data_IF_792819406922
#
_entry.id   IF_792819406922
#
_cell.length_a   1.000
_cell.length_b   1.000
_cell.length_c   1.000
_cell.angle_alpha   90.00
_cell.angle_beta   90.00
_cell.angle_gamma   90.00
#
_symmetry.space_group_name_H-M   'P 1'
#
loop_
_entity.id
_entity.type
_entity.pdbx_description
1 polymer ?
#
# COMPACT_ATOMS: atom_id res chain seq x y z
N UNK A 1 -17.44 24.43 58.45
CA UNK A 1 -18.09 24.60 56.89
C UNK A 1 -16.96 24.41 55.76
N UNK A 2 -16.58 22.83 55.98
CA UNK A 2 -15.19 22.99 55.27
C UNK A 2 -15.41 20.85 54.21
N UNK A 3 -16.03 20.26 54.67
CA UNK A 3 -16.02 18.71 54.69
C UNK A 3 -17.34 18.54 53.60
N UNK A 4 -17.98 19.08 53.34
CA UNK A 4 -18.98 19.03 52.10
C UNK A 4 -18.65 19.57 50.57
N UNK A 5 -17.62 20.66 50.89
CA UNK A 5 -16.71 21.16 49.42
C UNK A 5 -15.32 20.61 49.48
N UNK A 6 -14.62 19.65 50.10
CA UNK A 6 -13.66 18.93 49.53
C UNK A 6 -14.32 17.24 48.96
N UNK A 7 -15.39 17.30 49.06
CA UNK A 7 -15.97 16.07 48.96
C UNK A 7 -16.83 16.08 46.93
N UNK A 8 -17.18 16.96 47.04
CA UNK A 8 -18.16 17.57 45.69
C UNK A 8 -16.67 17.73 45.01
N UNK A 9 -15.59 18.38 45.43
CA UNK A 9 -14.26 18.47 44.53
C UNK A 9 -13.68 17.41 43.92
N UNK A 10 -13.43 16.58 44.83
CA UNK A 10 -13.04 14.93 44.78
C UNK A 10 -13.89 13.91 43.72
N UNK A 11 -15.36 14.19 43.48
CA UNK A 11 -16.11 13.65 42.87
C UNK A 11 -16.27 14.30 41.59
N UNK A 12 -16.39 15.70 41.55
CA UNK A 12 -16.12 16.18 40.30
C UNK A 12 -14.58 16.01 39.51
N UNK A 13 -13.35 15.62 40.48
CA UNK A 13 -12.11 15.23 40.16
C UNK A 13 -12.51 13.68 38.95
N UNK A 14 -12.94 12.92 39.98
CA UNK A 14 -13.51 11.55 39.92
C UNK A 14 -14.26 11.10 38.74
N UNK A 15 -15.01 12.07 38.39
CA UNK A 15 -16.34 11.97 37.31
C UNK A 15 -15.30 12.62 36.39
N UNK A 16 -15.17 13.35 36.02
CA UNK A 16 -13.68 14.16 34.91
C UNK A 16 -12.49 12.83 34.62
N UNK A 17 -12.25 12.11 35.61
CA UNK A 17 -11.37 11.36 34.74
C UNK A 17 -11.46 9.89 34.79
N UNK A 18 -12.85 9.46 34.94
CA UNK A 18 -13.46 8.66 34.17
C UNK A 18 -14.15 8.86 32.81
N UNK A 19 -14.93 9.60 32.74
CA UNK A 19 -15.03 10.87 31.38
C UNK A 19 -13.82 10.61 30.38
N UNK A 20 -12.97 11.14 31.28
CA UNK A 20 -11.38 11.08 30.59
C UNK A 20 -10.71 9.90 30.00
N UNK A 21 -11.01 8.61 30.64
CA UNK A 21 -10.68 7.64 30.66
C UNK A 21 -11.38 6.60 29.18
N UNK A 22 -12.85 6.76 29.68
CA UNK A 22 -13.79 6.18 28.69
C UNK A 22 -13.60 6.86 27.52
N UNK A 23 -13.25 8.13 27.40
CA UNK A 23 -13.01 8.88 26.03
C UNK A 23 -12.00 8.51 25.56
N UNK A 24 -10.87 7.96 26.32
CA UNK A 24 -9.67 7.64 25.68
C UNK A 24 -9.12 5.76 25.08
N UNK A 25 -10.39 5.06 25.71
CA UNK A 25 -9.91 4.05 25.35
C UNK A 25 -10.72 3.41 23.93
N UNK A 26 -10.99 4.60 23.54
CA UNK A 26 -11.69 4.35 22.02
C UNK A 26 -10.44 4.56 21.23
N UNK A 27 -9.67 5.40 21.47
CA UNK A 27 -8.23 6.29 20.71
C UNK A 27 -7.25 5.21 21.02
N UNK A 28 -7.31 4.85 21.68
CA UNK A 28 -5.82 3.45 22.34
C UNK A 28 -6.55 2.47 21.24
N UNK A 29 -7.71 1.94 21.21
CA UNK A 29 -8.03 0.64 20.54
C UNK A 29 -7.86 0.87 18.80
N UNK A 30 -7.98 2.29 18.57
CA UNK A 30 -7.94 2.79 17.46
C UNK A 30 -6.50 2.40 16.73
N UNK A 31 -5.35 3.00 17.97
CA UNK A 31 -3.85 3.22 18.11
C UNK A 31 -3.54 1.63 18.21
N UNK A 32 -3.99 1.09 18.81
CA UNK A 32 -3.06 -0.65 18.56
C UNK A 32 -3.93 -1.45 17.10
N UNK A 33 -4.75 -1.10 16.64
CA UNK A 33 -4.88 -1.51 15.53
C UNK A 33 -4.18 -1.14 14.08
N UNK A 34 -3.48 -0.13 14.52
CA UNK A 34 -2.53 0.70 13.45
C UNK A 34 -1.05 0.01 12.81
N UNK A 35 -0.46 -0.99 13.96
CA UNK A 35 0.51 -1.98 13.58
C UNK A 35 -0.32 -2.91 12.89
N UNK A 36 -1.02 -3.73 12.98
CA UNK A 36 -1.32 -4.77 11.97
C UNK A 36 -2.15 -4.10 11.12
N UNK A 37 -2.80 -3.31 10.75
CA UNK A 37 -3.27 -2.80 9.36
C UNK A 37 -1.99 -2.63 8.86
N UNK A 38 -1.38 -2.14 9.02
CA UNK A 38 -0.25 -1.62 8.22
C UNK A 38 0.83 -2.38 7.75
N UNK A 39 1.07 -3.61 8.64
CA UNK A 39 1.53 -4.84 8.48
C UNK A 39 1.05 -5.54 7.16
N UNK A 40 -1.09 -5.77 7.18
CA UNK A 40 -1.55 -6.22 6.16
C UNK A 40 -1.47 -5.56 5.26
N UNK A 41 -1.28 -4.45 5.10
CA UNK A 41 -1.37 -3.65 3.63
C UNK A 41 -0.17 -3.80 3.08
N UNK A 42 1.35 -3.90 3.68
CA UNK A 42 2.56 -4.06 3.17
C UNK A 42 2.22 -5.14 2.72
N UNK A 43 2.02 -6.17 3.32
CA UNK A 43 1.62 -7.65 2.59
C UNK A 43 1.01 -7.68 1.20
N UNK A 44 -0.22 -6.90 1.51
CA UNK A 44 -1.04 -7.21 0.21
C UNK A 44 -0.70 -6.66 -0.49
N UNK A 45 0.37 -5.44 -0.78
CA UNK A 45 1.36 -4.99 -1.78
C UNK A 45 2.27 -5.65 -2.07
N UNK A 46 2.59 -6.20 -1.48
CA UNK A 46 4.27 -7.14 -2.00
C UNK A 46 4.06 -8.46 -2.70
N UNK A 47 2.32 -9.06 -2.24
CA UNK A 47 1.58 -10.23 -3.36
C UNK A 47 1.21 -9.71 -4.50
N UNK A 48 0.50 -8.43 -4.20
CA UNK A 48 0.10 -7.77 -5.47
C UNK A 48 1.05 -7.81 -7.03
N UNK A 49 2.49 -7.43 -6.00
CA UNK A 49 3.44 -7.13 -7.14
C UNK A 49 4.07 -8.22 -7.05
N UNK A 50 3.97 -9.45 -6.75
CA UNK A 50 4.41 -11.12 -6.92
C UNK A 50 3.61 -11.49 -7.93
N UNK A 51 2.23 -11.09 -7.71
CA UNK A 51 1.25 -11.71 -8.96
C UNK A 51 1.55 -10.83 -10.35
N UNK A 52 2.06 -9.64 -10.59
CA UNK A 52 2.04 -8.95 -11.87
C UNK A 52 3.30 -9.47 -11.85
N UNK A 53 4.92 -9.67 -11.03
CA UNK A 53 5.81 -10.14 -11.86
C UNK A 53 5.77 -11.13 -12.16
N UNK A 54 4.71 -12.09 -11.88
CA UNK A 54 4.50 -13.71 -12.57
C UNK A 54 3.92 -13.94 -13.92
N UNK A 55 2.90 -12.60 -13.74
CA UNK A 55 1.53 -12.19 -15.02
C UNK A 55 2.77 -11.67 -16.43
N UNK A 56 3.69 -11.47 -15.52
CA UNK A 56 4.97 -10.60 -16.93
C UNK A 56 5.59 -11.55 -17.04
N UNK A 57 6.16 -12.31 -16.39
CA UNK A 57 7.11 -13.48 -16.53
C UNK A 57 6.20 -14.58 -17.47
N UNK A 58 4.95 -14.69 -17.35
CA UNK A 58 4.40 -15.91 -18.23
C UNK A 58 3.96 -15.18 -19.58
N UNK A 59 3.74 -13.79 -19.73
CA UNK A 59 3.99 -13.34 -21.10
C UNK A 59 5.39 -13.39 -21.88
N UNK A 60 6.08 -12.95 -21.34
CA UNK A 60 7.71 -12.62 -21.71
C UNK A 60 7.95 -14.58 -22.33
N UNK A 61 7.51 -15.66 -21.22
CA UNK A 61 7.46 -16.77 -21.60
C UNK A 61 6.82 -17.38 -23.06
N UNK A 62 5.53 -16.88 -23.29
CA UNK A 62 5.05 -16.92 -24.16
C UNK A 62 5.35 -16.09 -26.05
N UNK A 63 5.79 -14.99 -25.66
CA UNK A 63 6.28 -14.48 -26.35
C UNK A 63 7.96 -15.11 -27.02
N UNK A 64 8.46 -15.88 -26.14
CA UNK A 64 9.40 -16.44 -26.49
C UNK A 64 9.77 -17.86 -27.30
N UNK A 65 8.27 -18.22 -26.46
CA UNK A 65 7.94 -19.67 -28.00
C UNK A 65 7.55 -18.97 -28.84
N UNK A 66 6.40 -18.15 -29.03
CA UNK A 66 5.83 -17.76 -30.68
C UNK A 66 7.94 -17.16 -31.07
N UNK A 67 8.72 -16.44 -31.08
CA UNK A 67 10.08 -16.66 -31.29
C UNK A 67 10.40 -17.62 -31.61
N UNK A 68 10.80 -18.70 -30.93
CA UNK A 68 11.41 -19.77 -31.19
C UNK A 68 10.53 -20.47 -32.39
N UNK A 69 9.10 -20.86 -32.39
CA UNK A 69 8.57 -20.94 -33.80
C UNK A 69 8.93 -20.47 -35.10
N UNK A 70 8.70 -18.91 -34.68
CA UNK A 70 9.30 -18.13 -35.99
C UNK A 70 10.33 -18.52 -36.12
N UNK A 71 11.63 -18.54 -35.49
CA UNK A 71 12.82 -18.61 -36.09
C UNK A 71 12.95 -19.93 -36.44
N UNK A 72 12.49 -21.20 -35.91
CA UNK A 72 12.19 -22.67 -36.51
C UNK A 72 11.42 -22.78 -37.94
N UNK A 73 10.62 -22.27 -37.98
CA UNK A 73 9.42 -22.02 -39.87
C UNK A 73 10.74 -21.01 -40.25
N UNK A 74 11.71 -20.35 -39.96
CA UNK A 74 11.79 -19.45 -41.39
C UNK A 74 12.80 -20.16 -42.21
N UNK A 75 12.65 -19.34 -43.81
CA UNK A 75 12.89 -19.96 -44.85
C UNK A 75 14.41 -18.93 -45.21
N UNK A 76 14.04 -17.83 -44.32
CA UNK A 76 15.20 -17.02 -45.24
C UNK A 76 16.11 -16.00 -43.84
N UNK A 77 16.79 -15.84 -43.68
CA UNK A 77 17.90 -14.72 -42.67
C UNK A 77 16.72 -13.37 -42.53
N UNK A 78 16.08 -13.08 -43.88
CA UNK A 78 15.76 -12.10 -43.08
C UNK A 78 14.21 -11.98 -42.45
N UNK A 79 13.31 -13.17 -42.74
CA UNK A 79 12.46 -13.65 -41.60
C UNK A 79 13.26 -14.19 -40.46
N UNK A 80 14.25 -14.93 -39.97
CA UNK A 80 14.96 -14.65 -38.31
C UNK A 80 15.27 -13.93 -37.86
N UNK A 81 15.75 -12.25 -38.99
CA UNK A 81 15.87 -10.92 -38.10
C UNK A 81 14.32 -10.44 -38.24
N UNK A 82 13.49 -10.46 -38.58
CA UNK A 82 12.25 -9.75 -38.79
C UNK A 82 11.63 -10.38 -36.94
N UNK A 83 11.87 -11.95 -37.14
CA UNK A 83 11.25 -12.71 -35.45
C UNK A 83 11.94 -11.83 -34.69
N UNK A 84 13.11 -11.33 -34.84
CA UNK A 84 14.34 -11.23 -33.97
C UNK A 84 13.57 -9.82 -33.70
N UNK A 85 13.47 -9.09 -34.44
CA UNK A 85 13.05 -7.58 -34.24
C UNK A 85 11.68 -7.30 -33.41
N UNK A 86 10.30 -7.72 -33.96
CA UNK A 86 9.73 -8.01 -33.45
C UNK A 86 9.39 -8.71 -31.98
N UNK A 87 10.38 -9.87 -31.72
CA UNK A 87 10.51 -10.21 -30.07
C UNK A 87 10.88 -8.82 -29.39
N UNK A 88 12.23 -8.75 -29.81
CA UNK A 88 12.89 -7.40 -29.04
C UNK A 88 11.86 -6.24 -28.94
N UNK A 89 11.10 -5.89 -29.67
CA UNK A 89 10.27 -4.61 -29.61
C UNK A 89 8.97 -5.10 -28.93
N UNK A 90 8.52 -6.09 -29.01
CA UNK A 90 7.41 -6.71 -27.82
C UNK A 90 7.74 -6.51 -26.65
N UNK A 91 9.23 -6.79 -26.15
CA UNK A 91 10.04 -6.77 -24.81
C UNK A 91 10.01 -5.69 -24.43
N UNK A 92 10.62 -4.72 -25.22
CA UNK A 92 10.85 -3.24 -24.99
C UNK A 92 9.05 -2.45 -24.20
N UNK A 93 8.07 -2.78 -25.63
CA UNK A 93 6.97 -2.54 -24.81
C UNK A 93 6.32 -3.19 -23.55
N UNK A 94 6.73 -4.39 -23.28
CA UNK A 94 5.73 -4.55 -22.13
C UNK A 94 7.04 -3.98 -21.03
N UNK A 95 8.38 -3.62 -20.83
CA UNK A 95 8.72 -3.57 -20.29
C UNK A 95 8.42 -1.89 -20.15
N UNK A 96 8.18 -1.10 -20.47
CA UNK A 96 7.97 0.43 -20.33
C UNK A 96 6.70 0.00 -19.80
N UNK A 97 5.56 -0.61 -20.05
CA UNK A 97 3.77 -0.80 -19.89
C UNK A 97 4.51 -1.11 -18.31
N UNK A 98 5.14 -2.24 -17.90
CA UNK A 98 5.22 -2.24 -16.71
C UNK A 98 5.89 -1.71 -15.44
N UNK A 99 6.87 -0.69 -15.99
CA UNK A 99 7.66 -0.09 -15.46
C UNK A 99 6.91 1.36 -15.46
N UNK A 100 6.22 1.95 -15.75
CA UNK A 100 4.96 3.00 -15.81
C UNK A 100 3.96 2.28 -14.75
N UNK A 101 3.37 0.84 -14.89
CA UNK A 101 2.55 0.64 -13.97
C UNK A 101 3.01 0.46 -12.43
N UNK A 102 4.35 0.28 -12.17
CA UNK A 102 4.79 -0.11 -10.96
C UNK A 102 5.52 1.51 -10.32
N UNK A 103 5.50 2.37 -11.35
CA UNK A 103 5.55 3.81 -11.10
C UNK A 103 4.46 4.55 -10.80
N UNK A 104 3.05 3.90 -10.90
CA UNK A 104 1.59 4.40 -11.20
C UNK A 104 1.41 3.93 -9.90
N UNK A 105 1.03 2.83 -8.81
CA UNK A 105 1.26 2.21 -7.87
C UNK A 105 1.96 2.65 -6.93
N UNK A 106 3.73 3.23 -6.67
CA UNK A 106 4.55 3.22 -5.83
C UNK A 106 3.59 4.91 -5.94
N UNK A 107 3.25 5.74 -6.81
CA UNK A 107 2.90 7.42 -6.14
C UNK A 107 1.48 6.92 -5.93
N UNK A 108 0.54 6.09 -5.78
CA UNK A 108 -0.26 5.90 -5.31
C UNK A 108 -0.19 5.10 -4.01
N UNK A 109 0.28 4.71 -3.62
CA UNK A 109 0.82 3.57 -2.27
C UNK A 109 1.55 5.06 -1.26
N UNK A 110 2.23 5.94 -1.76
CA UNK A 110 3.16 6.90 -1.13
C UNK A 110 1.86 8.04 -1.16
N UNK A 111 0.77 8.17 -1.35
CA UNK A 111 -0.20 9.29 -1.34
C UNK A 111 -1.05 9.01 -0.22
N UNK A 112 -1.78 7.21 -0.48
CA UNK A 112 -1.94 6.56 0.94
C UNK A 112 -1.81 6.54 1.96
N UNK A 113 -0.55 6.10 2.30
CA UNK A 113 0.34 6.55 3.55
C UNK A 113 0.67 7.95 3.69
N UNK A 114 0.36 8.71 3.21
CA UNK A 114 0.72 10.21 3.55
C UNK A 114 -0.55 10.18 4.19
N UNK A 115 -1.48 10.11 3.21
CA UNK A 115 -2.98 10.29 3.96
C UNK A 115 -3.51 9.66 5.48
N UNK A 116 -2.73 8.34 5.73
CA UNK A 116 -2.96 7.58 6.52
C UNK A 116 -2.37 8.26 7.79
N UNK A 117 -1.05 8.64 7.66
CA UNK A 117 -0.32 9.40 8.27
C UNK A 117 -1.24 10.86 8.70
N UNK A 118 -1.18 11.56 8.63
CA UNK A 118 -1.87 12.82 8.29
C UNK A 118 -3.79 12.96 9.31
N UNK A 119 -4.07 11.41 8.89
CA UNK A 119 -5.18 11.16 9.49
C UNK A 119 -5.11 10.76 11.20
N UNK A 120 -3.99 9.95 11.42
CA UNK A 120 -3.44 9.92 12.56
C UNK A 120 -2.76 10.62 13.23
N UNK A 121 -2.21 11.47 12.73
CA UNK A 121 -1.74 12.59 13.29
C UNK A 121 -3.05 13.92 14.03
N UNK A 122 -3.76 13.51 13.09
CA UNK A 122 -4.70 14.23 13.43
C UNK A 122 -5.99 13.83 14.25
N UNK A 123 -5.86 12.42 14.53
CA UNK A 123 -6.35 11.79 15.65
C UNK A 123 -5.73 11.87 17.32
N UNK A 124 -4.17 11.96 16.83
CA UNK A 124 -3.42 11.79 18.14
C UNK A 124 -2.95 13.44 18.93
N UNK A 125 -3.77 14.32 17.86
CA UNK A 125 -3.43 15.64 18.56
C UNK A 125 -4.42 15.89 19.44
N UNK A 126 -4.03 16.44 20.94
CA UNK A 126 -4.55 16.94 21.62
C UNK A 126 -5.33 18.19 21.66
N UNK A 127 -6.67 18.40 21.17
CA UNK A 127 -7.28 19.48 21.46
C UNK A 127 -7.09 20.39 22.64
N UNK A 128 -6.06 21.34 23.17
CA UNK A 128 -6.13 22.18 24.27
C UNK A 128 -7.12 23.53 24.02
N UNK A 129 -7.98 22.95 24.39
CA UNK A 129 -9.03 24.25 24.29
C UNK A 129 -8.29 25.27 25.07
N UNK A 130 -8.72 26.42 24.04
CA UNK A 130 -8.78 27.79 25.05
C UNK A 130 -10.01 27.99 25.18
#
# INVERSE_FOLDING_TARGET
MSEDQQTLVTDQHAARSEASVTAAIPAIGKMLMVGPRLQATVLKTYFDRQRQAIAFLSERTADGLKFADAVSSANTPTEVLSACSDFVQTGFRHFAEQSGEIGRQAVEALQTAQRDAANIAAATTPRHAA
#
